data_IF_506159497908
#
_entry.id   IF_506159497908
#
_cell.length_a   1.000
_cell.length_b   1.000
_cell.length_c   1.000
_cell.angle_alpha   90.00
_cell.angle_beta   90.00
_cell.angle_gamma   90.00
#
_symmetry.space_group_name_H-M   'P 1'
#
loop_
_entity.id
_entity.type
_entity.pdbx_description
1 polymer ?
#
# COMPACT_ATOMS: atom_id res chain seq x y z
N UNK A 1 37.37 -48.73 -31.83
CA UNK A 1 38.26 -48.60 -30.12
C UNK A 1 37.36 -47.90 -29.17
N UNK A 2 36.36 -48.24 -28.14
CA UNK A 2 36.44 -48.59 -26.97
C UNK A 2 37.32 -47.30 -26.27
N UNK A 3 36.21 -46.50 -25.46
CA UNK A 3 35.25 -47.40 -24.41
C UNK A 3 34.60 -45.79 -23.43
N UNK A 4 33.46 -45.63 -23.61
CA UNK A 4 32.38 -45.32 -22.36
C UNK A 4 32.77 -45.17 -20.88
N UNK A 5 32.65 -44.66 -20.43
CA UNK A 5 31.68 -45.17 -18.79
C UNK A 5 31.24 -43.79 -18.26
N UNK A 6 29.65 -44.03 -18.06
CA UNK A 6 29.22 -43.29 -17.19
C UNK A 6 28.84 -44.35 -15.36
N UNK A 7 28.89 -43.63 -14.82
CA UNK A 7 27.77 -44.18 -13.99
C UNK A 7 28.95 -44.93 -12.30
N UNK A 8 28.15 -45.03 -11.05
CA UNK A 8 28.41 -45.47 -10.09
C UNK A 8 29.50 -44.95 -8.92
N UNK A 9 28.91 -44.35 -7.99
CA UNK A 9 28.47 -44.81 -6.61
C UNK A 9 29.34 -44.19 -6.02
N UNK A 10 29.06 -43.51 -4.56
CA UNK A 10 28.25 -43.59 -3.72
C UNK A 10 29.28 -43.59 -2.58
N UNK A 11 28.73 -42.98 -0.96
CA UNK A 11 28.79 -43.57 0.34
C UNK A 11 30.45 -43.05 1.39
N UNK A 12 29.94 -41.60 1.81
CA UNK A 12 30.76 -41.35 3.49
C UNK A 12 29.36 -40.13 3.65
N UNK A 13 28.59 -40.49 4.52
CA UNK A 13 27.95 -40.42 5.77
C UNK A 13 29.29 -39.32 7.05
N UNK A 14 28.19 -38.13 6.87
CA UNK A 14 28.64 -37.11 8.18
C UNK A 14 26.99 -36.61 8.73
N UNK A 15 26.85 -37.55 9.08
CA UNK A 15 25.60 -37.00 10.25
C UNK A 15 25.49 -37.17 11.61
N UNK A 16 25.38 -35.92 12.03
CA UNK A 16 25.09 -35.72 13.72
C UNK A 16 23.94 -34.12 13.68
N UNK A 17 22.90 -34.66 14.48
CA UNK A 17 21.85 -33.89 15.01
C UNK A 17 22.65 -32.66 16.08
N UNK A 18 22.23 -31.31 16.30
CA UNK A 18 21.88 -31.11 17.55
C UNK A 18 20.46 -30.46 17.53
N UNK A 19 19.68 -31.38 18.17
CA UNK A 19 18.50 -31.46 18.77
C UNK A 19 18.65 -30.57 20.35
N UNK A 20 18.91 -29.40 20.51
CA UNK A 20 18.35 -28.60 21.91
C UNK A 20 16.93 -29.05 22.22
N UNK A 21 17.25 -30.06 23.32
CA UNK A 21 15.66 -30.59 24.48
C UNK A 21 15.14 -29.10 25.12
N UNK A 22 14.01 -28.50 24.87
CA UNK A 22 13.82 -27.40 25.78
C UNK A 22 13.01 -27.92 27.02
N UNK A 23 13.94 -27.57 28.21
CA UNK A 23 12.76 -28.01 29.34
C UNK A 23 11.68 -27.27 29.71
N UNK A 24 10.46 -27.12 29.65
CA UNK A 24 9.56 -26.14 30.10
C UNK A 24 9.81 -25.63 31.51
N UNK A 25 8.41 -24.98 31.72
CA UNK A 25 7.72 -25.02 33.33
C UNK A 25 6.59 -24.21 32.87
N UNK A 26 5.12 -24.77 33.06
CA UNK A 26 4.11 -24.13 33.33
C UNK A 26 3.56 -24.03 34.97
N UNK A 27 3.39 -22.52 35.10
CA UNK A 27 2.84 -22.68 37.01
C UNK A 27 1.49 -21.81 36.47
N UNK A 28 0.40 -22.45 36.06
CA UNK A 28 -0.71 -21.75 36.92
C UNK A 28 -0.23 -21.02 38.47
N UNK A 29 -1.15 -19.82 38.59
CA UNK A 29 -1.60 -19.57 40.26
C UNK A 29 -2.34 -18.17 39.89
N UNK A 30 -3.99 -18.45 39.86
CA UNK A 30 -4.80 -17.73 40.24
C UNK A 30 -4.84 -17.80 41.80
N UNK A 31 -4.52 -16.65 42.28
CA UNK A 31 -5.17 -16.52 43.75
C UNK A 31 -6.01 -15.02 43.61
N UNK A 32 -7.83 -14.88 43.99
CA UNK A 32 -8.33 -14.38 44.37
C UNK A 32 -8.16 -14.39 46.31
N UNK A 33 -8.04 -12.84 46.20
CA UNK A 33 -8.64 -12.19 47.64
C UNK A 33 -8.87 -11.09 47.72
N UNK A 34 -10.06 -10.63 48.40
CA UNK A 34 -10.79 -9.58 48.83
C UNK A 34 -10.38 -9.04 50.27
N UNK A 35 -10.98 -7.63 49.89
CA UNK A 35 -11.40 -7.16 51.14
C UNK A 35 -10.66 -5.36 51.39
N UNK A 36 -11.35 -4.29 50.77
CA UNK A 36 -12.78 -3.79 51.42
C UNK A 36 -11.83 -2.39 52.31
N UNK A 37 -12.15 -1.59 51.64
CA UNK A 37 -13.08 -0.14 52.73
C UNK A 37 -13.12 0.91 51.98
N UNK A 38 -14.06 1.24 52.74
CA UNK A 38 -15.28 2.15 52.22
C UNK A 38 -14.85 4.04 51.92
N UNK A 39 -15.27 4.80 51.22
CA UNK A 39 -16.13 6.01 51.34
C UNK A 39 -15.04 7.16 51.92
N UNK A 40 -15.25 8.13 50.70
CA UNK A 40 -15.27 9.36 51.38
C UNK A 40 -15.85 10.44 50.19
N UNK A 41 -16.76 10.60 50.05
CA UNK A 41 -18.15 11.71 49.65
C UNK A 41 -17.20 12.98 49.28
N UNK A 42 -16.90 13.87 48.26
CA UNK A 42 -17.54 15.21 47.65
C UNK A 42 -16.99 15.59 46.36
N UNK A 43 -18.48 16.32 46.16
CA UNK A 43 -18.33 17.47 44.58
C UNK A 43 -17.25 17.02 43.74
N UNK A 44 -17.80 16.69 42.55
CA UNK A 44 -18.02 18.17 41.45
C UNK A 44 -18.88 17.86 40.31
N UNK A 45 -19.70 18.90 40.12
CA UNK A 45 -20.27 18.89 38.39
C UNK A 45 -19.38 17.82 37.76
N UNK A 46 -19.91 17.25 36.94
CA UNK A 46 -19.47 16.57 35.40
C UNK A 46 -20.06 17.69 34.37
N UNK A 47 -18.96 18.13 34.38
CA UNK A 47 -18.55 19.06 33.03
C UNK A 47 -18.27 17.78 32.03
N UNK A 48 -19.14 17.75 30.87
CA UNK A 48 -18.95 16.63 29.93
C UNK A 48 -17.51 17.20 28.90
N UNK A 49 -16.17 17.00 29.56
CA UNK A 49 -15.72 16.71 28.80
C UNK A 49 -15.54 16.12 27.45
N UNK A 50 -15.96 16.63 26.26
CA UNK A 50 -15.71 15.92 24.66
C UNK A 50 -14.67 15.54 25.44
N UNK A 51 -14.09 14.23 25.40
CA UNK A 51 -12.97 13.35 24.76
C UNK A 51 -12.85 13.38 23.08
N UNK A 52 -12.71 14.11 22.24
CA UNK A 52 -12.41 14.40 21.47
C UNK A 52 -11.35 13.51 21.50
N UNK A 53 -10.89 12.69 21.29
CA UNK A 53 -9.97 11.70 20.56
C UNK A 53 -9.66 12.79 19.22
N UNK A 54 -8.23 12.94 18.90
CA UNK A 54 -7.98 13.60 17.53
C UNK A 54 -8.21 12.51 16.81
N UNK A 55 -9.44 13.02 16.15
CA UNK A 55 -9.75 12.14 14.50
C UNK A 55 -9.11 11.80 14.40
N UNK A 56 -9.04 10.50 14.34
CA UNK A 56 -8.57 8.91 13.74
C UNK A 56 -8.29 9.68 11.94
N UNK A 57 -7.01 10.11 11.16
CA UNK A 57 -7.15 10.69 9.94
C UNK A 57 -7.57 9.39 9.45
N UNK A 58 -8.81 9.79 8.20
CA UNK A 58 -8.99 8.66 7.09
C UNK A 58 -8.66 8.57 6.44
N UNK A 59 -7.60 7.51 6.23
CA UNK A 59 -6.53 6.94 5.42
C UNK A 59 -6.91 6.29 4.15
N UNK A 60 -7.25 6.92 3.14
CA UNK A 60 -7.43 6.08 1.48
C UNK A 60 -5.71 5.58 0.94
N UNK A 61 -5.46 4.29 0.66
CA UNK A 61 -4.92 3.76 -0.14
C UNK A 61 -5.01 3.49 -1.59
N UNK A 62 -5.04 4.53 -2.75
CA UNK A 62 -5.19 4.78 -4.04
C UNK A 62 -4.38 4.25 -4.66
N UNK A 63 -3.86 2.98 -5.59
CA UNK A 63 -3.57 2.89 -6.43
C UNK A 63 -3.52 2.24 -7.66
N UNK A 64 -2.52 2.47 -9.04
CA UNK A 64 -2.41 1.57 -10.17
C UNK A 64 -1.42 0.58 -9.76
N UNK A 65 -1.68 -0.50 -10.75
CA UNK A 65 -0.46 -1.30 -10.49
C UNK A 65 -1.35 -2.66 -11.95
N UNK A 66 -0.48 -2.29 -13.06
CA UNK A 66 0.00 -2.90 -14.51
C UNK A 66 -0.05 -4.40 -14.04
N UNK A 67 0.85 -4.60 -13.45
CA UNK A 67 1.47 -5.73 -12.95
C UNK A 67 2.01 -6.74 -11.78
N UNK A 68 1.22 -5.53 -10.82
CA UNK A 68 0.86 -6.30 -9.48
C UNK A 68 2.15 -5.33 -8.25
N UNK A 69 3.13 -4.91 -8.87
CA UNK A 69 4.42 -4.66 -8.01
C UNK A 69 3.66 -3.51 -6.73
N UNK A 70 3.10 -2.29 -7.76
CA UNK A 70 2.73 -1.59 -6.95
C UNK A 70 1.54 -1.71 -6.04
N UNK A 71 1.00 -3.05 -6.60
CA UNK A 71 -0.09 -3.42 -5.61
C UNK A 71 0.32 -4.15 -4.00
N UNK A 72 1.20 -4.78 -4.28
CA UNK A 72 1.69 -5.36 -3.34
C UNK A 72 2.07 -4.05 -2.27
N UNK A 73 2.45 -3.30 -2.52
CA UNK A 73 2.96 -2.35 -1.51
C UNK A 73 2.00 -1.53 -1.34
N UNK A 74 0.69 -1.19 -2.08
CA UNK A 74 -0.43 -0.89 -1.43
C UNK A 74 -0.94 -1.56 -0.73
N UNK A 75 -1.12 -2.50 -0.59
CA UNK A 75 -1.87 -3.36 0.40
C UNK A 75 -0.85 -3.26 1.61
N UNK A 76 0.22 -3.43 1.56
CA UNK A 76 1.35 -3.79 2.39
C UNK A 76 0.88 -2.43 3.43
N UNK A 77 0.61 -1.02 2.65
CA UNK A 77 0.84 0.22 3.39
C UNK A 77 -0.56 0.24 3.74
N UNK A 78 -2.07 -0.26 3.32
CA UNK A 78 -3.35 -0.25 3.55
C UNK A 78 -3.15 -0.68 5.07
N UNK A 79 -2.76 -2.04 5.33
CA UNK A 79 -2.44 -2.92 6.02
C UNK A 79 -1.79 -2.44 7.37
N UNK A 80 -0.83 -1.36 7.36
CA UNK A 80 -0.08 -1.38 8.28
C UNK A 80 -0.52 0.16 8.75
N UNK A 81 -1.11 0.91 8.09
CA UNK A 81 -1.95 2.26 8.08
C UNK A 81 -3.49 1.98 8.59
N UNK A 82 -3.98 0.79 8.76
CA UNK A 82 -5.28 0.47 9.20
C UNK A 82 -5.85 1.30 8.31
N UNK A 83 -5.66 1.52 7.03
CA UNK A 83 -6.55 1.98 6.25
C UNK A 83 -7.26 1.47 4.83
N UNK A 84 -8.69 1.99 4.60
CA UNK A 84 -9.24 1.77 2.88
C UNK A 84 -8.10 1.46 2.29
N UNK A 85 -8.21 0.76 1.08
CA UNK A 85 -7.85 0.84 -0.19
C UNK A 85 -8.62 0.47 -1.36
N UNK A 86 -7.74 1.35 -2.68
CA UNK A 86 -8.78 1.55 -3.61
C UNK A 86 -7.80 1.49 -4.99
N UNK A 87 -8.24 -0.15 -5.57
CA UNK A 87 -7.34 -0.07 -6.61
C UNK A 87 -7.86 0.37 -8.58
N UNK A 88 -7.25 1.64 -8.81
CA UNK A 88 -7.39 2.23 -9.95
C UNK A 88 -7.52 1.62 -10.94
N UNK A 89 -8.72 0.41 -11.24
CA UNK A 89 -8.71 0.05 -12.37
C UNK A 89 -8.82 0.42 -13.41
N UNK A 90 -7.82 0.35 -14.63
CA UNK A 90 -8.63 0.99 -16.15
C UNK A 90 -9.78 0.44 -16.99
N UNK A 91 -10.69 1.00 -17.54
CA UNK A 91 -11.91 0.62 -18.49
C UNK A 91 -11.50 -0.68 -19.56
N UNK A 92 -10.19 -0.29 -20.08
CA UNK A 92 -9.74 -1.52 -20.59
C UNK A 92 -8.59 -1.65 -19.86
N UNK A 93 -8.38 -2.80 -19.33
CA UNK A 93 -6.85 -3.23 -19.32
C UNK A 93 -5.72 -3.51 -20.25
N UNK A 94 -4.61 -2.82 -19.50
CA UNK A 94 -3.34 -2.85 -20.33
C UNK A 94 -2.76 -4.22 -20.86
N UNK A 95 -3.02 -4.64 -22.02
CA UNK A 95 -1.99 -5.91 -22.19
C UNK A 95 -0.81 -5.26 -21.93
N UNK A 96 0.02 -7.08 -22.41
CA UNK A 96 1.46 -7.02 -22.39
C UNK A 96 2.26 -6.34 -23.57
N UNK A 97 1.75 -6.05 -24.85
CA UNK A 97 2.12 -5.37 -25.92
C UNK A 97 1.87 -3.58 -25.78
N UNK A 98 0.71 -3.09 -25.06
CA UNK A 98 0.11 -2.17 -24.41
C UNK A 98 1.46 -1.50 -23.43
N UNK A 99 2.16 -2.42 -22.44
CA UNK A 99 2.87 -2.19 -22.06
C UNK A 99 4.73 -2.28 -22.05
N UNK A 100 4.72 -2.81 -23.48
CA UNK A 100 5.87 -2.76 -24.15
C UNK A 100 6.46 -1.76 -24.57
N UNK A 101 7.53 -1.10 -23.54
CA UNK A 101 8.54 0.04 -23.89
C UNK A 101 9.35 0.30 -25.39
N UNK A 102 9.18 1.64 -25.48
CA UNK A 102 10.05 2.03 -27.35
C UNK A 102 9.54 0.96 -28.23
N UNK A 103 7.62 0.84 -28.20
CA UNK A 103 7.56 -0.03 -28.90
C UNK A 103 6.42 0.91 -29.47
N UNK A 104 5.77 2.09 -29.11
CA UNK A 104 4.80 2.94 -29.49
C UNK A 104 3.68 2.15 -29.34
N UNK A 105 3.44 1.47 -28.61
CA UNK A 105 2.36 0.79 -27.73
C UNK A 105 1.58 1.62 -27.02
N UNK A 106 -0.14 1.58 -26.21
CA UNK A 106 -0.17 2.38 -25.72
C UNK A 106 -0.16 3.17 -24.90
N UNK A 107 0.82 2.54 -24.13
CA UNK A 107 1.51 3.02 -22.48
C UNK A 107 2.37 4.02 -23.23
N UNK A 108 3.04 3.97 -23.95
CA UNK A 108 4.08 4.61 -24.85
C UNK A 108 3.45 6.01 -25.44
N UNK A 109 2.23 5.89 -25.99
CA UNK A 109 1.51 6.78 -26.62
C UNK A 109 0.34 7.65 -25.73
N UNK A 110 0.07 7.24 -24.54
CA UNK A 110 -0.61 7.79 -23.62
C UNK A 110 0.35 8.24 -22.70
N UNK A 111 2.03 8.00 -22.31
CA UNK A 111 2.73 9.05 -21.69
C UNK A 111 3.19 9.72 -22.55
N UNK A 112 3.06 10.33 -23.97
CA UNK A 112 3.74 11.22 -24.70
C UNK A 112 2.51 12.38 -25.28
N UNK A 113 1.54 12.09 -25.02
CA UNK A 113 0.19 13.17 -24.61
C UNK A 113 0.09 13.47 -23.43
N UNK A 114 0.08 14.64 -22.94
CA UNK A 114 -0.15 15.23 -22.08
C UNK A 114 -1.31 15.54 -21.25
N UNK A 115 -2.55 15.21 -22.52
CA UNK A 115 -3.99 15.20 -22.48
C UNK A 115 -4.82 14.09 -22.24
N UNK A 116 -3.55 13.21 -22.33
CA UNK A 116 -4.25 11.65 -22.45
C UNK A 116 -4.87 11.23 -20.66
N UNK A 117 -6.37 10.60 -20.31
CA UNK A 117 -6.84 10.76 -19.74
C UNK A 117 -7.49 8.78 -19.91
N UNK A 118 -7.09 7.81 -19.45
CA UNK A 118 -7.63 6.50 -19.84
C UNK A 118 -8.92 6.87 -18.49
N UNK A 119 -9.85 6.18 -19.24
CA UNK A 119 -11.29 5.56 -18.44
C UNK A 119 -10.91 4.74 -17.29
N UNK A 120 -11.34 5.47 -15.86
CA UNK A 120 -11.30 4.20 -14.74
C UNK A 120 -12.31 3.47 -14.72
N UNK A 121 -12.80 2.09 -14.59
CA UNK A 121 -13.59 1.40 -14.08
C UNK A 121 -14.07 1.93 -13.47
N UNK A 122 -15.34 2.27 -12.46
CA UNK A 122 -15.71 2.38 -11.04
C UNK A 122 -15.41 3.64 -10.82
N UNK A 123 -15.25 3.49 -9.50
CA UNK A 123 -15.21 5.18 -8.55
C UNK A 123 -15.01 4.58 -7.39
N UNK A 124 -15.24 5.91 -6.62
CA UNK A 124 -15.19 5.86 -4.99
C UNK A 124 -16.27 6.51 -4.15
N UNK A 125 -17.14 5.78 -3.87
CA UNK A 125 -18.26 6.24 -2.93
C UNK A 125 -17.58 6.85 -1.76
N UNK A 126 -18.24 8.23 -1.25
CA UNK A 126 -17.88 9.10 -0.28
C UNK A 126 -16.58 9.75 0.26
N UNK A 127 -15.90 9.89 -1.34
CA UNK A 127 -14.51 10.71 -0.87
C UNK A 127 -13.93 11.80 0.08
N UNK A 128 -15.32 12.17 0.74
CA UNK A 128 -15.10 13.33 1.36
C UNK A 128 -15.18 12.95 2.57
N UNK A 129 -14.79 11.62 3.01
CA UNK A 129 -14.96 11.13 4.24
C UNK A 129 -13.31 11.30 4.37
N UNK A 130 -12.42 10.98 3.86
CA UNK A 130 -11.18 10.45 3.83
C UNK A 130 -10.22 11.66 3.81
N UNK A 131 -9.51 12.27 4.56
CA UNK A 131 -8.13 13.70 5.34
C UNK A 131 -7.27 13.30 4.90
N UNK A 132 -6.93 11.90 4.35
CA UNK A 132 -5.16 11.39 3.49
C UNK A 132 -5.62 10.26 3.01
N UNK A 133 -5.02 10.74 1.30
CA UNK A 133 -4.83 10.21 0.03
C UNK A 133 -3.40 9.48 -0.60
N UNK A 134 -3.32 8.63 -0.09
CA UNK A 134 -1.98 8.18 -0.23
C UNK A 134 -1.87 7.26 -1.84
N UNK A 135 -0.80 7.93 -2.34
CA UNK A 135 -1.12 7.52 -4.14
C UNK A 135 -0.33 6.79 -4.69
N UNK A 136 -0.46 5.56 -5.38
CA UNK A 136 0.27 4.66 -5.87
C UNK A 136 0.49 4.58 -7.13
N UNK A 137 1.82 4.41 -7.74
CA UNK A 137 1.92 3.70 -8.70
C UNK A 137 3.38 3.36 -9.77
N UNK A 138 2.94 2.91 -10.51
CA UNK A 138 4.45 2.79 -11.12
C UNK A 138 4.95 3.59 -11.91
N UNK A 139 6.40 3.73 -12.14
CA UNK A 139 6.96 4.79 -12.85
C UNK A 139 6.76 4.30 -14.17
N UNK A 140 6.17 5.17 -15.33
CA UNK A 140 5.99 5.00 -16.70
C UNK A 140 7.23 6.36 -17.46
N UNK A 141 8.19 5.90 -17.91
CA UNK A 141 8.96 7.09 -18.65
C UNK A 141 9.54 8.48 -17.45
N UNK A 142 9.46 7.59 -16.56
CA UNK A 142 9.84 8.58 -15.43
C UNK A 142 8.86 9.24 -14.64
N UNK A 143 7.69 9.27 -15.15
CA UNK A 143 6.49 9.66 -14.76
C UNK A 143 5.38 8.82 -14.55
N UNK A 144 4.36 9.55 -13.97
CA UNK A 144 2.96 9.13 -13.32
C UNK A 144 2.38 8.68 -14.43
N UNK A 145 1.54 7.28 -14.40
CA UNK A 145 0.89 6.66 -15.80
C UNK A 145 -0.73 7.72 -15.94
N UNK A 146 -0.76 8.15 -17.21
CA UNK A 146 -1.86 9.13 -17.00
C UNK A 146 -2.88 8.59 -16.52
N UNK A 147 -3.26 7.65 -16.28
CA UNK A 147 -4.38 7.05 -15.59
C UNK A 147 -4.42 7.81 -14.31
N UNK A 148 -3.59 8.12 -13.60
CA UNK A 148 -3.23 8.65 -12.56
C UNK A 148 -3.75 10.40 -12.36
N UNK A 149 -3.77 10.96 -13.75
CA UNK A 149 -4.48 12.35 -13.62
C UNK A 149 -6.10 11.97 -13.98
N UNK A 150 -6.23 11.28 -14.57
CA UNK A 150 -7.32 10.87 -14.43
C UNK A 150 -7.93 10.81 -13.13
N UNK A 151 -7.64 9.96 -12.14
CA UNK A 151 -8.09 9.75 -10.58
C UNK A 151 -7.74 11.09 -10.49
N UNK A 152 -6.86 11.99 -10.20
CA UNK A 152 -6.92 13.12 -9.61
C UNK A 152 -8.21 14.17 -10.05
N UNK A 153 -8.25 13.87 -11.44
CA UNK A 153 -9.02 15.09 -11.83
C UNK A 153 -10.76 14.53 -11.56
N UNK A 154 -10.76 13.76 -11.20
CA UNK A 154 -12.43 12.46 -10.47
C UNK A 154 -12.73 13.10 -9.59
N UNK A 155 -11.85 13.54 -8.56
CA UNK A 155 -12.61 14.15 -6.85
C UNK A 155 -12.14 15.26 -7.12
N UNK A 156 -12.92 15.94 -5.91
CA UNK A 156 -12.67 17.21 -5.20
C UNK A 156 -11.20 16.64 -4.07
N UNK A 157 -10.13 17.19 -3.82
CA UNK A 157 -9.18 17.30 -2.96
C UNK A 157 -8.80 18.42 -2.01
N UNK A 158 -10.39 19.14 -2.19
CA UNK A 158 -9.72 20.55 -1.36
C UNK A 158 -9.55 20.21 0.10
N UNK A 159 -8.50 20.52 0.78
CA UNK A 159 -8.14 20.59 1.82
C UNK A 159 -7.66 19.12 2.71
N UNK A 160 -7.35 18.09 1.50
CA UNK A 160 -6.99 16.50 1.69
C UNK A 160 -5.67 16.78 1.95
N UNK A 161 -4.76 15.65 2.73
CA UNK A 161 -3.40 15.72 2.30
C UNK A 161 -3.14 14.47 1.31
N UNK A 162 -2.24 14.59 0.37
CA UNK A 162 -2.12 13.55 -0.77
C UNK A 162 -0.47 13.32 -0.71
N UNK A 163 -0.13 12.16 -0.57
CA UNK A 163 1.02 11.47 -0.51
C UNK A 163 1.62 10.32 -1.58
N UNK A 164 2.41 10.99 -2.64
CA UNK A 164 2.21 10.22 -3.65
C UNK A 164 3.32 9.33 -3.49
N UNK A 165 3.47 7.78 -3.76
CA UNK A 165 4.50 6.72 -4.06
C UNK A 165 4.53 6.12 -5.15
N UNK A 166 5.70 5.83 -5.54
CA UNK A 166 6.17 4.83 -6.71
C UNK A 166 6.82 3.71 -6.26
N UNK A 167 6.67 2.64 -7.57
CA UNK A 167 7.38 1.50 -7.68
C UNK A 167 8.29 1.83 -8.90
N UNK A 168 9.57 1.68 -9.24
CA UNK A 168 10.23 2.00 -10.42
C UNK A 168 11.25 0.23 -10.41
N UNK A 169 11.88 0.18 -11.69
CA UNK A 169 12.99 -0.59 -12.12
C UNK A 169 14.62 0.25 -11.07
N UNK A 170 14.41 1.47 -11.20
CA UNK A 170 15.55 2.44 -10.93
C UNK A 170 15.39 3.76 -10.36
N UNK A 171 14.15 4.42 -11.40
CA UNK A 171 13.98 5.62 -11.27
C UNK A 171 13.38 5.99 -9.60
N UNK A 172 14.03 6.87 -8.76
CA UNK A 172 13.36 7.71 -7.64
C UNK A 172 11.89 8.25 -7.93
N UNK A 173 10.81 9.04 -7.04
CA UNK A 173 9.48 9.72 -7.53
C UNK A 173 9.79 10.54 -8.34
N UNK A 174 10.83 11.73 -7.85
CA UNK A 174 11.25 12.78 -8.68
C UNK A 174 10.16 13.85 -9.36
N UNK A 175 10.13 14.19 -10.79
CA UNK A 175 8.90 14.75 -11.31
C UNK A 175 7.64 13.85 -11.34
N UNK A 176 7.51 12.62 -11.30
CA UNK A 176 6.21 12.12 -11.19
C UNK A 176 5.62 12.69 -9.82
N UNK A 177 5.75 13.06 -9.20
CA UNK A 177 5.35 13.91 -8.22
C UNK A 177 5.11 15.21 -8.52
N UNK A 178 5.68 15.94 -8.77
CA UNK A 178 5.65 17.47 -9.00
C UNK A 178 4.83 17.73 -10.03
N UNK A 179 4.77 16.62 -11.15
CA UNK A 179 4.41 16.94 -12.29
C UNK A 179 2.30 17.13 -12.15
N UNK A 180 2.35 16.10 -10.70
CA UNK A 180 0.79 16.46 -10.62
C UNK A 180 0.02 17.24 -9.50
N UNK A 181 0.63 18.14 -9.01
CA UNK A 181 0.61 19.65 -8.08
C UNK A 181 -0.44 20.06 -8.93
N UNK A 182 -0.13 20.28 -9.86
CA UNK A 182 -1.50 21.42 -10.78
C UNK A 182 -2.65 20.52 -10.90
N UNK A 183 -2.53 19.10 -10.95
CA UNK A 183 -3.91 18.40 -10.94
C UNK A 183 -4.61 18.72 -9.11
N UNK A 184 -3.91 18.92 -8.46
CA UNK A 184 -4.75 19.04 -6.82
C UNK A 184 -4.54 20.29 -6.04
N UNK A 185 -3.99 21.74 -6.74
CA UNK A 185 -3.52 22.37 -6.25
C UNK A 185 -4.19 22.88 -5.05
N UNK A 186 -5.37 22.62 -4.73
CA UNK A 186 -6.87 22.75 -3.50
C UNK A 186 -6.45 21.92 -2.64
N UNK A 187 -5.55 20.78 -2.61
CA UNK A 187 -4.80 20.01 -1.35
C UNK A 187 -4.35 21.00 -0.41
N UNK A 188 -3.82 20.17 0.48
CA UNK A 188 -3.37 20.54 1.42
C UNK A 188 -1.85 20.14 1.38
#
# INVERSE_FOLDING_TARGET
MKRSKAFTVFFMMVTLMFTMTACGNENEQQTTDLSKNEMTANEDGEDTMKNEDPAADNILVAYFSATGTTKSLAQYAAHILNADSYEIVPEDPYTEEDLAYDTDGRADREQKDSSARPAIAGGIEHMERYDTIIVGYPIWHGQAPRIINTFLESYDFSGKTILPFCTSHSSGLGSSDTDLHPLASNSK
#
